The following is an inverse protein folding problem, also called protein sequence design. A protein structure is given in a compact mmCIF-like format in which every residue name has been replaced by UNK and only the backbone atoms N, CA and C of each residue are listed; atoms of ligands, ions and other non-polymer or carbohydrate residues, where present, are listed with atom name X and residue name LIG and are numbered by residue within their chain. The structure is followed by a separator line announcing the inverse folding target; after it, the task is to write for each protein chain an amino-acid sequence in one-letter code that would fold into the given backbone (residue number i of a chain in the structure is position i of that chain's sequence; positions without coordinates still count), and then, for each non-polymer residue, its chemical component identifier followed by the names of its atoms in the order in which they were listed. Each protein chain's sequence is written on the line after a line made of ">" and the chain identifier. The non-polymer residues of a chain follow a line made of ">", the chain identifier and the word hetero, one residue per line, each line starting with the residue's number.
data_IF_102070928215
#
_entry.id   IF_102070928215
#
_cell.length_a   1.000
_cell.length_b   1.000
_cell.length_c   1.000
_cell.angle_alpha   90.00
_cell.angle_beta   90.00
_cell.angle_gamma   90.00
#
_symmetry.space_group_name_H-M   'P 1'
#
loop_
_entity.id
_entity.type
_entity.pdbx_description
1 polymer ?
#
# COMPACT_ATOMS: atom_id res chain seq x y z
N UNK A 1 13.58 -11.23 10.16
CA UNK A 1 13.31 -11.60 8.96
C UNK A 1 14.64 -11.52 8.14
N UNK A 2 14.27 -12.58 6.80
CA UNK A 2 14.96 -12.92 5.83
C UNK A 2 14.95 -12.01 4.53
N UNK A 3 15.32 -11.87 3.86
CA UNK A 3 15.72 -11.16 2.46
C UNK A 3 14.08 -11.28 1.96
N UNK A 4 14.28 -12.63 1.44
CA UNK A 4 12.92 -13.82 0.43
C UNK A 4 11.88 -13.29 1.43
N UNK A 5 11.93 -13.25 2.50
CA UNK A 5 10.57 -13.02 3.29
C UNK A 5 10.33 -11.47 3.57
N UNK A 6 10.88 -9.98 3.08
CA UNK A 6 10.78 -9.24 2.85
C UNK A 6 10.01 -8.73 1.93
N UNK A 7 10.92 -9.72 0.65
CA UNK A 7 10.34 -9.56 -1.02
C UNK A 7 9.15 -10.13 -1.02
N UNK A 8 8.28 -11.06 -0.07
CA UNK A 8 7.55 -11.60 -0.55
C UNK A 8 6.34 -10.79 0.80
N UNK A 9 6.36 -10.45 1.68
CA UNK A 9 5.16 -9.35 2.47
C UNK A 9 5.32 -8.43 1.46
N UNK A 10 6.11 -7.65 0.89
CA UNK A 10 5.76 -6.12 0.22
C UNK A 10 4.94 -6.83 -1.06
N UNK A 11 5.25 -7.76 -1.67
CA UNK A 11 4.56 -8.27 -2.18
C UNK A 11 2.93 -8.64 -2.20
N UNK A 12 2.84 -9.15 -0.87
CA UNK A 12 1.34 -9.38 -0.70
C UNK A 12 0.88 -7.74 -0.68
N UNK A 13 1.58 -7.14 -0.12
CA UNK A 13 0.94 -5.44 0.58
C UNK A 13 1.02 -4.92 -0.89
N UNK A 14 1.69 -5.26 -2.03
CA UNK A 14 1.33 -4.48 -3.73
C UNK A 14 0.16 -5.28 -4.14
N UNK A 15 0.12 -6.61 -4.11
CA UNK A 15 -1.52 -7.24 -4.48
C UNK A 15 -2.30 -7.14 -3.59
N UNK A 16 -2.18 -6.50 -2.59
CA UNK A 16 -3.55 -5.92 -1.61
C UNK A 16 -4.15 -4.66 -2.01
N UNK A 17 -3.00 -3.84 -2.87
CA UNK A 17 -3.13 -2.52 -3.11
C UNK A 17 -3.93 -2.89 -4.61
N UNK A 18 -3.44 -3.30 -5.35
CA UNK A 18 -4.04 -3.44 -6.50
C UNK A 18 -5.78 -4.61 -6.62
N UNK A 19 -5.37 -5.23 -5.63
CA UNK A 19 -6.88 -6.06 -5.39
C UNK A 19 -8.42 -5.01 -4.70
N UNK A 20 -7.72 -4.28 -3.63
CA UNK A 20 -8.67 -3.65 -2.78
C UNK A 20 -8.60 -2.48 -2.89
N UNK A 21 -7.55 -1.33 -3.42
CA UNK A 21 -7.70 -0.38 -3.10
C UNK A 21 -8.08 0.35 -4.46
N UNK A 22 -8.26 0.09 -5.47
CA UNK A 22 -8.70 0.46 -6.69
C UNK A 22 -8.82 1.62 -6.57
N UNK A 23 -7.89 2.69 -6.76
CA UNK A 23 -7.19 3.92 -6.83
C UNK A 23 -7.97 4.89 -5.46
N UNK A 24 -8.55 4.29 -4.57
CA UNK A 24 -9.46 4.95 -3.87
C UNK A 24 -8.19 5.22 -2.28
N UNK A 25 -8.12 6.40 -1.66
CA UNK A 25 -7.21 5.99 -0.48
C UNK A 25 -7.79 5.18 0.95
N UNK A 26 -6.78 4.23 1.35
CA UNK A 26 -7.58 2.91 2.16
C UNK A 26 -5.94 3.31 2.88
N UNK A 27 -6.33 2.97 4.54
CA UNK A 27 -5.24 2.68 5.48
C UNK A 27 -6.43 1.00 5.92
N UNK A 28 -5.20 0.05 5.55
CA UNK A 28 -5.21 -1.73 5.72
C UNK A 28 -3.90 -2.20 6.45
N UNK A 29 -4.38 -3.39 7.32
CA UNK A 29 -3.24 -3.56 8.26
C UNK A 29 -3.47 -5.43 7.27
N UNK A 30 -2.30 -5.58 7.56
CA UNK A 30 -1.57 -7.29 6.40
C UNK A 30 -0.53 -7.96 7.18
N UNK A 31 -1.27 -8.82 7.64
CA UNK A 31 -0.50 -9.96 8.59
C UNK A 31 0.84 -10.74 7.33
N UNK A 32 1.73 -11.29 8.09
CA UNK A 32 2.88 -12.37 7.63
C UNK A 32 3.60 -12.64 8.23
N UNK A 33 3.75 -14.18 8.26
CA UNK A 33 5.00 -14.35 8.72
C UNK A 33 5.01 -14.28 10.49
N UNK A 34 3.98 -13.79 10.97
CA UNK A 34 3.94 -13.12 12.82
C UNK A 34 3.94 -11.56 12.79
N UNK A 35 4.29 -11.44 12.04
CA UNK A 35 4.36 -9.88 11.39
C UNK A 35 2.83 -8.90 11.11
N UNK A 36 2.37 -7.79 11.49
CA UNK A 36 1.11 -6.95 10.87
C UNK A 36 1.76 -5.72 10.57
N UNK A 37 1.73 -5.71 9.42
CA UNK A 37 1.86 -4.02 9.19
C UNK A 37 0.77 -3.32 8.78
N UNK A 38 1.15 -1.83 9.05
CA UNK A 38 -0.33 -1.16 9.09
C UNK A 38 0.39 0.05 7.42
N UNK A 39 -0.45 -0.05 6.45
CA UNK A 39 -0.12 0.38 5.50
C UNK A 39 -1.00 1.72 5.02
N UNK A 40 -0.67 2.44 4.57
CA UNK A 40 -1.45 3.77 4.32
C UNK A 40 -1.65 3.88 2.61
N UNK A 41 -2.24 3.63 1.65
CA UNK A 41 -2.32 3.57 0.39
C UNK A 41 -2.96 5.27 0.19
N UNK A 42 -2.44 5.79 -0.52
CA UNK A 42 -3.24 7.43 -1.50
C UNK A 42 -3.16 7.42 -2.99
N UNK A 43 -4.08 7.59 -3.58
CA UNK A 43 -4.21 7.45 -4.85
C UNK A 43 -4.96 9.17 -5.19
N UNK A 44 -4.44 9.77 -5.76
CA UNK A 44 -4.61 11.21 -6.18
C UNK A 44 -5.24 11.16 -7.81
N UNK A 45 -6.88 11.65 -7.49
CA UNK A 45 -7.66 10.91 -8.91
C UNK A 45 -7.52 12.45 -9.13
N UNK A 46 -7.54 12.27 -11.01
CA UNK A 46 -7.85 13.48 -11.68
C UNK A 46 -9.24 12.94 -12.42
N UNK A 47 -10.07 13.61 -12.08
CA UNK A 47 -11.35 13.50 -12.77
C UNK A 47 -11.19 14.69 -13.94
N UNK A 48 -11.74 14.46 -15.05
CA UNK A 48 -12.02 15.15 -15.98
C UNK A 48 -13.39 15.20 -16.52
N UNK A 49 -14.48 15.89 -16.44
CA UNK A 49 -15.75 16.32 -16.39
C UNK A 49 -16.06 15.90 -17.86
N UNK A 50 -15.03 15.38 -18.77
CA UNK A 50 -15.93 15.76 -20.19
C UNK A 50 -16.62 16.61 -20.91
N UNK A 51 -17.41 16.51 -21.94
CA UNK A 51 -17.45 17.56 -22.39
C UNK A 51 -19.15 17.34 -23.55
N UNK A 52 -19.46 17.91 -24.24
CA UNK A 52 -20.45 17.33 -25.18
C UNK A 52 -20.14 16.37 -26.17
N UNK A 53 -19.11 16.45 -26.26
CA UNK A 53 -18.02 15.01 -27.42
C UNK A 53 -17.66 13.83 -26.46
N UNK A 54 -17.13 14.18 -25.35
CA UNK A 54 -16.87 13.21 -24.31
C UNK A 54 -17.07 12.89 -23.11
N UNK A 55 -16.99 11.75 -22.85
CA UNK A 55 -17.75 11.13 -21.62
C UNK A 55 -16.61 11.49 -20.31
N UNK A 56 -17.00 11.91 -19.01
CA UNK A 56 -16.21 11.69 -17.93
C UNK A 56 -15.23 10.84 -17.77
N UNK A 57 -14.05 10.96 -17.65
CA UNK A 57 -13.05 10.21 -17.25
C UNK A 57 -12.30 10.76 -15.86
N UNK A 58 -12.18 9.37 -14.95
CA UNK A 58 -10.66 9.22 -14.27
C UNK A 58 -9.57 8.32 -14.23
N UNK A 59 -8.84 9.59 -14.01
CA UNK A 59 -7.46 8.82 -14.45
C UNK A 59 -6.58 8.88 -12.71
N UNK A 60 -5.85 8.09 -12.41
CA UNK A 60 -5.04 7.84 -11.22
C UNK A 60 -3.54 9.31 -11.81
N UNK A 61 -3.31 10.19 -11.62
CA UNK A 61 -1.95 10.95 -11.47
C UNK A 61 -0.98 10.31 -10.80
N UNK A 62 -1.44 10.30 -9.62
CA UNK A 62 -0.32 9.76 -8.73
C UNK A 62 -0.60 8.56 -7.38
N UNK A 63 -0.25 7.49 -7.49
CA UNK A 63 0.03 6.74 -6.06
C UNK A 63 1.20 6.39 -5.39
N UNK A 64 0.88 6.67 -3.72
CA UNK A 64 1.79 6.43 -3.00
C UNK A 64 1.49 5.52 -1.68
N UNK A 65 2.73 4.55 -1.32
CA UNK A 65 2.35 3.64 -0.37
C UNK A 65 3.25 4.18 0.78
N UNK A 66 2.45 4.04 1.54
CA UNK A 66 3.40 4.17 3.23
C UNK A 66 3.62 2.92 4.69
N UNK A 67 4.17 2.45 4.69
CA UNK A 67 4.29 1.67 5.63
C UNK A 67 4.32 2.37 7.02
N UNK A 68 3.59 2.81 7.98
CA UNK A 68 2.87 3.66 9.02
C UNK A 68 3.96 2.61 10.21
N UNK A 69 3.47 1.27 10.20
CA UNK A 69 4.32 0.84 11.16
C UNK A 69 4.27 -0.52 10.98
N UNK A 70 4.80 -1.38 11.87
CA UNK A 70 5.36 -2.71 11.80
C UNK A 70 5.11 -3.48 13.13
N UNK A 71 4.45 -4.71 13.38
CA UNK A 71 4.38 -4.98 15.24
C UNK A 71 4.55 -6.80 15.01
N UNK A 72 5.11 -7.38 16.00
CA UNK A 72 4.73 -8.79 15.86
C UNK A 72 3.33 -8.55 16.73
N UNK A 73 2.72 -10.11 16.97
CA UNK A 73 1.85 -10.77 17.74
C UNK A 73 1.94 -10.41 19.12
N UNK A 74 3.17 -9.84 20.10
CA UNK A 74 3.59 -9.56 20.89
C UNK A 74 2.72 -8.12 21.62
N UNK A 75 3.15 -7.49 20.08
CA UNK A 75 3.07 -5.85 19.72
C UNK A 75 4.36 -4.81 19.83
N UNK A 76 5.30 -5.66 19.89
CA UNK A 76 6.29 -4.86 19.50
C UNK A 76 6.55 -4.60 18.31
N UNK A 77 6.90 -3.32 18.38
CA UNK A 77 7.34 -2.38 16.83
C UNK A 77 8.52 -2.89 16.48
N UNK A 78 8.90 -3.07 15.05
CA UNK A 78 9.60 -3.37 14.51
C UNK A 78 10.12 -2.08 12.96
N UNK A 79 10.34 -0.96 13.91
CA UNK A 79 10.99 -0.15 12.45
C UNK A 79 11.59 -0.33 11.69
N UNK A 80 12.43 -0.99 11.57
CA UNK A 80 13.77 -1.67 10.83
C UNK A 80 12.96 -1.93 9.27
N UNK A 81 12.27 -3.52 10.11
CA UNK A 81 11.23 -3.92 8.94
C UNK A 81 10.10 -2.77 8.32
N UNK A 82 9.63 -1.90 8.72
CA UNK A 82 8.71 -0.88 8.47
C UNK A 82 9.12 -0.23 7.20
N UNK A 83 10.45 0.16 7.38
CA UNK A 83 11.22 0.83 6.60
C UNK A 83 11.84 -0.11 5.25
N UNK A 84 11.96 -0.89 5.90
CA UNK A 84 12.49 -2.41 4.47
C UNK A 84 11.68 -2.20 3.42
N UNK A 85 10.34 -2.69 4.10
CA UNK A 85 9.25 -2.68 3.33
C UNK A 85 8.74 -1.25 2.36
N UNK A 86 8.91 0.05 3.22
CA UNK A 86 8.89 1.17 2.73
C UNK A 86 9.56 1.36 0.90
N UNK A 87 11.04 1.33 1.37
CA UNK A 87 11.79 1.09 0.43
C UNK A 87 11.67 -0.29 -0.68
N UNK A 88 10.65 -1.21 -0.51
CA UNK A 88 10.43 -2.53 -1.26
C UNK A 88 9.04 -1.59 -2.19
N UNK A 89 8.20 -0.99 -1.79
CA UNK A 89 7.12 -0.67 -1.96
C UNK A 89 7.17 0.78 -2.90
N UNK A 90 8.45 1.51 -3.02
CA UNK A 90 8.63 2.90 -3.56
C UNK A 90 9.77 2.62 -4.92
#
# INVERSE_FOLDING_TARGET
>A
MNTTAYNQFAKEIANYINYHCDGVDEGFEIEYEGFTAFVSYKAEIREDAGDYWTAPSWTIEKESTTVAAVWDEQGNEYPEIAEALQVLLN
#
